data_IF_771816100032
#
_entry.id   IF_771816100032
#
_cell.length_a   1.000
_cell.length_b   1.000
_cell.length_c   1.000
_cell.angle_alpha   90.00
_cell.angle_beta   90.00
_cell.angle_gamma   90.00
#
_symmetry.space_group_name_H-M   'P 1'
#
loop_
_entity.id
_entity.type
_entity.pdbx_description
1 polymer ?
#
# COMPACT_ATOMS: atom_id res chain seq x y z
N UNK A 1 12.51 -5.96 12.52
CA UNK A 1 11.50 -5.58 11.96
C UNK A 1 11.90 -4.25 10.80
N UNK A 2 11.18 -4.20 10.00
CA UNK A 2 11.53 -3.50 8.44
C UNK A 2 10.97 -1.70 9.27
N UNK A 3 11.91 -0.67 9.12
CA UNK A 3 11.84 0.55 9.65
C UNK A 3 10.02 0.69 9.73
N UNK A 4 9.41 1.78 10.20
CA UNK A 4 8.40 2.08 10.08
C UNK A 4 8.06 3.02 8.88
N UNK A 5 7.16 3.05 8.03
CA UNK A 5 7.20 4.29 7.00
C UNK A 5 6.51 5.36 8.28
N UNK A 6 7.60 6.52 7.86
CA UNK A 6 6.71 7.80 9.06
C UNK A 6 5.81 8.26 7.85
N UNK A 7 4.75 9.17 8.27
CA UNK A 7 3.71 9.38 7.81
C UNK A 7 3.64 10.90 8.45
N UNK A 8 3.53 11.84 7.67
CA UNK A 8 3.78 13.54 8.42
C UNK A 8 2.52 14.26 7.55
N UNK A 9 1.32 14.50 8.83
CA UNK A 9 -0.05 15.14 8.09
C UNK A 9 -0.40 16.29 9.03
N UNK A 10 -1.32 17.18 8.10
CA UNK A 10 -1.90 18.64 9.46
C UNK A 10 -3.09 18.12 9.32
N UNK A 11 -3.89 18.23 10.42
CA UNK A 11 -5.63 18.64 10.12
C UNK A 11 -6.27 19.67 9.33
N UNK A 12 -5.31 21.17 8.77
CA UNK A 12 -5.27 21.77 7.82
C UNK A 12 -5.11 21.66 6.56
N UNK A 13 -4.56 20.09 6.54
CA UNK A 13 -4.77 19.87 4.92
C UNK A 13 -5.79 19.24 4.45
N UNK A 14 -6.48 19.17 2.96
CA UNK A 14 -7.23 18.70 2.36
C UNK A 14 -6.64 17.03 2.23
N UNK A 15 -5.14 17.38 1.28
CA UNK A 15 -4.59 16.04 0.93
C UNK A 15 -4.25 15.04 2.07
N UNK A 16 -4.06 15.79 3.35
CA UNK A 16 -3.52 14.84 4.39
C UNK A 16 -4.62 14.10 5.12
N UNK A 17 -5.92 14.56 4.72
CA UNK A 17 -7.48 13.96 5.29
C UNK A 17 -6.82 12.53 3.93
N UNK A 18 -6.56 12.67 2.86
CA UNK A 18 -7.04 11.82 1.73
C UNK A 18 -5.88 10.67 2.23
N UNK A 19 -4.73 11.19 2.68
CA UNK A 19 -3.41 10.18 3.29
C UNK A 19 -4.10 9.23 4.31
N UNK A 20 -4.21 10.20 5.28
CA UNK A 20 -4.66 9.35 6.97
C UNK A 20 -5.27 8.28 6.53
N UNK A 21 -6.84 8.19 5.24
CA UNK A 21 -7.84 7.86 5.34
C UNK A 21 -6.84 6.00 4.44
N UNK A 22 -5.82 6.06 4.10
CA UNK A 22 -4.98 5.31 3.05
C UNK A 22 -4.36 4.63 3.76
N UNK A 23 -2.69 5.71 3.87
CA UNK A 23 -1.74 5.28 4.16
C UNK A 23 -1.20 3.78 5.28
N UNK A 24 -2.36 3.77 6.40
CA UNK A 24 -2.02 2.30 7.22
C UNK A 24 -2.51 1.29 6.13
N UNK A 25 -3.40 1.20 5.71
CA UNK A 25 -4.10 0.04 4.65
C UNK A 25 -2.79 -0.14 3.57
N UNK A 26 -2.09 0.78 2.90
CA UNK A 26 -1.17 0.79 2.36
C UNK A 26 -0.16 -0.11 2.94
N UNK A 27 0.44 0.22 4.04
CA UNK A 27 1.37 -0.32 4.82
C UNK A 27 1.06 -1.44 4.98
N UNK A 28 0.09 -2.29 5.53
CA UNK A 28 -0.16 -3.78 6.33
C UNK A 28 0.15 -5.01 4.82
N UNK A 29 -0.30 -3.99 3.16
CA UNK A 29 -0.01 -4.98 2.31
C UNK A 29 1.41 -5.04 2.72
N UNK A 30 2.64 -4.72 3.16
CA UNK A 30 3.49 -4.73 2.59
C UNK A 30 4.06 -5.29 4.04
N UNK A 31 2.91 -5.36 4.93
CA UNK A 31 3.85 -5.84 6.36
C UNK A 31 4.81 -4.75 7.18
N UNK A 32 4.23 -3.77 6.86
CA UNK A 32 5.22 -2.09 7.43
C UNK A 32 3.81 -1.18 8.14
N UNK A 33 4.42 -0.89 9.50
CA UNK A 33 4.00 0.04 10.70
C UNK A 33 4.22 1.01 10.09
N UNK A 34 3.18 2.28 10.50
CA UNK A 34 3.43 3.67 10.07
C UNK A 34 3.01 4.66 11.25
N UNK A 35 4.70 5.39 11.19
CA UNK A 35 4.43 5.95 12.83
C UNK A 35 3.98 7.62 12.17
N UNK A 36 2.73 7.90 12.29
CA UNK A 36 1.46 9.17 12.28
C UNK A 36 2.61 10.12 12.82
N UNK A 37 2.88 11.33 12.35
CA UNK A 37 3.50 12.21 13.26
C UNK A 37 2.79 13.95 12.57
N UNK A 38 1.68 14.00 13.28
CA UNK A 38 0.83 15.28 13.07
C UNK A 38 2.53 16.69 13.18
N UNK A 39 1.93 17.74 12.73
CA UNK A 39 3.24 18.57 12.23
C UNK A 39 2.18 20.03 13.01
N UNK A 40 2.69 21.45 12.44
CA UNK A 40 2.47 22.89 12.10
C UNK A 40 2.60 23.18 10.34
N UNK A 41 1.72 22.57 9.77
CA UNK A 41 2.05 22.98 8.38
C UNK A 41 2.05 24.26 7.96
N UNK A 42 1.83 25.58 8.70
CA UNK A 42 2.01 26.47 8.70
C UNK A 42 3.24 27.07 8.43
N UNK A 43 3.89 26.40 10.01
CA UNK A 43 5.28 26.53 10.02
C UNK A 43 6.08 26.25 9.57
N UNK A 44 6.04 24.91 8.95
CA UNK A 44 6.62 24.29 7.84
C UNK A 44 6.58 25.09 6.25
N UNK A 45 5.77 25.69 6.16
CA UNK A 45 5.76 26.56 5.05
C UNK A 45 6.65 27.71 5.08
N UNK A 46 6.03 28.28 6.06
CA UNK A 46 7.14 29.56 6.41
C UNK A 46 8.57 29.16 6.78
N UNK A 47 9.23 27.91 7.17
CA UNK A 47 10.55 27.82 7.58
C UNK A 47 10.94 27.71 5.71
N UNK A 48 10.10 27.28 4.19
CA UNK A 48 10.67 27.08 3.32
C UNK A 48 10.31 28.59 2.22
N UNK A 49 9.87 29.73 3.16
CA UNK A 49 9.31 30.96 2.48
C UNK A 49 8.23 30.37 1.49
N UNK A 50 7.44 29.71 1.76
CA UNK A 50 6.53 28.98 1.11
C UNK A 50 4.98 29.85 1.02
N UNK A 51 3.94 29.36 0.71
CA UNK A 51 2.31 29.97 0.73
C UNK A 51 1.66 29.15 0.70
N UNK A 52 0.25 28.95 1.65
CA UNK A 52 -0.47 28.06 0.98
C UNK A 52 -1.19 27.95 0.11
N UNK A 53 -1.75 26.88 -1.08
CA UNK A 53 -1.86 26.51 -2.06
C UNK A 53 -3.90 27.37 -2.26
N UNK A 54 -4.07 27.22 -1.22
CA UNK A 54 -5.45 27.99 -0.84
C UNK A 54 -5.36 29.76 -1.09
N UNK A 55 -4.10 30.58 -0.48
CA UNK A 55 -3.41 31.81 -0.90
C UNK A 55 -2.98 31.79 -2.11
N UNK A 56 -3.22 30.78 -3.39
CA UNK A 56 -2.70 31.05 -4.70
C UNK A 56 -3.46 30.63 -5.66
N UNK A 57 -4.63 31.81 -6.12
CA UNK A 57 -5.56 31.90 -6.35
C UNK A 57 -5.93 30.64 -7.93
N UNK A 58 -5.08 30.33 -8.33
CA UNK A 58 -5.17 29.17 -9.90
C UNK A 58 -4.78 28.03 -8.99
N UNK A 59 -4.30 27.76 -7.95
CA UNK A 59 -3.90 26.55 -7.37
C UNK A 59 -4.63 26.24 -6.79
N UNK A 60 -5.65 26.93 -6.00
CA UNK A 60 -6.76 26.83 -5.05
C UNK A 60 -7.82 26.52 -6.26
N UNK A 61 -8.22 27.34 -7.29
CA UNK A 61 -9.11 27.19 -8.37
C UNK A 61 -9.06 25.51 -8.58
N UNK A 62 -7.59 24.79 -9.05
CA UNK A 62 -7.53 23.86 -9.36
C UNK A 62 -7.86 22.72 -8.38
N UNK A 63 -7.84 22.84 -7.40
CA UNK A 63 -7.83 22.12 -5.59
C UNK A 63 -9.29 21.86 -5.43
N UNK A 64 -9.81 22.84 -5.82
CA UNK A 64 -11.47 22.83 -5.88
C UNK A 64 -12.13 21.52 -6.61
N UNK A 65 -11.53 21.32 -7.42
CA UNK A 65 -12.13 20.55 -8.60
C UNK A 65 -11.10 18.90 -8.51
N UNK A 66 -9.98 19.29 -8.04
CA UNK A 66 -9.17 18.10 -7.73
C UNK A 66 -8.98 17.14 -6.71
N UNK A 67 -9.08 17.84 -5.57
CA UNK A 67 -9.52 17.04 -3.77
C UNK A 67 -10.95 16.70 -4.03
N UNK A 68 -11.94 17.00 -4.72
CA UNK A 68 -13.46 16.22 -4.56
C UNK A 68 -13.03 15.16 -5.71
N UNK A 69 -12.50 14.94 -6.55
CA UNK A 69 -12.33 14.06 -7.42
C UNK A 69 -11.44 12.76 -7.36
N UNK A 70 -10.39 13.07 -6.22
CA UNK A 70 -9.60 12.60 -5.42
C UNK A 70 -10.02 11.77 -4.27
N UNK A 71 -11.30 12.42 -3.73
CA UNK A 71 -11.83 11.59 -3.07
C UNK A 71 -12.51 10.78 -3.26
N UNK A 72 -13.50 11.09 -4.77
CA UNK A 72 -14.02 9.95 -5.30
C UNK A 72 -13.57 9.16 -5.74
N UNK A 73 -12.45 8.71 -5.98
CA UNK A 73 -11.45 8.05 -6.72
C UNK A 73 -11.82 6.88 -5.50
N UNK A 74 -11.07 7.18 -3.94
CA UNK A 74 -10.96 6.52 -3.02
C UNK A 74 -11.99 6.07 -2.51
N UNK A 75 -13.54 6.73 -3.09
CA UNK A 75 -14.71 6.16 -1.99
C UNK A 75 -14.87 7.57 -0.48
N UNK A 76 -13.60 7.95 -0.51
CA UNK A 76 -13.95 9.19 0.30
C UNK A 76 -15.11 10.35 0.61
N UNK A 77 -16.21 10.65 1.85
CA UNK A 77 -16.84 11.24 1.79
C UNK A 77 -16.17 13.05 1.70
N UNK A 78 -16.74 13.95 0.88
CA UNK A 78 -16.03 14.91 0.81
C UNK A 78 -17.06 16.27 0.46
N UNK A 79 -17.11 17.65 0.82
CA UNK A 79 -17.70 18.45 1.01
C UNK A 79 -16.37 19.67 0.74
N UNK A 80 -16.23 20.09 -0.32
CA UNK A 80 -14.53 21.28 -0.44
C UNK A 80 -15.56 22.05 -1.37
N UNK A 81 -15.17 23.64 -1.36
CA UNK A 81 -14.19 23.63 -0.14
C UNK A 81 -15.37 23.95 1.15
N UNK A 82 -15.32 23.52 2.43
CA UNK A 82 -16.38 23.47 3.22
C UNK A 82 -16.36 24.90 3.53
N UNK A 83 -18.74 24.63 3.14
CA UNK A 83 -19.02 25.68 3.66
C UNK A 83 -18.85 26.84 4.84
N UNK A 84 -18.12 26.04 6.46
CA UNK A 84 -17.81 26.29 6.60
C UNK A 84 -15.98 26.96 6.90
N UNK A 85 -15.59 28.26 7.27
CA UNK A 85 -14.47 29.12 7.50
C UNK A 85 -13.29 28.19 7.96
N UNK A 86 -12.00 28.69 7.13
CA UNK A 86 -10.87 27.96 8.06
C UNK A 86 -10.78 27.97 9.02
N UNK A 87 -9.59 27.07 9.89
CA UNK A 87 -9.24 26.94 11.15
C UNK A 87 -7.45 26.87 11.40
N UNK A 88 -7.42 27.44 12.72
CA UNK A 88 -6.39 26.52 13.79
C UNK A 88 -6.20 25.89 13.96
N UNK A 89 -5.67 24.57 14.01
CA UNK A 89 -5.30 23.03 14.05
C UNK A 89 -4.80 22.85 15.73
N UNK A 90 -4.75 23.67 16.04
CA UNK A 90 -3.40 24.01 17.61
C UNK A 90 -3.77 22.76 18.62
N UNK A 91 -5.42 23.07 18.90
CA UNK A 91 -6.13 21.88 20.31
C UNK A 91 -5.77 20.29 19.58
N UNK A 92 -5.87 20.66 18.15
CA UNK A 92 -6.32 19.44 17.60
C UNK A 92 -4.55 18.36 17.22
N UNK A 93 -3.96 19.34 17.11
CA UNK A 93 -2.29 18.57 17.21
C UNK A 93 -2.04 18.16 18.72
N UNK A 94 -2.43 18.72 19.70
CA UNK A 94 -1.87 18.58 21.07
C UNK A 94 -2.79 17.20 21.52
N UNK A 95 -4.22 16.83 20.99
CA UNK A 95 -5.19 15.78 21.18
C UNK A 95 -4.22 15.09 20.62
N UNK A 96 -4.04 14.84 19.42
CA UNK A 96 -3.50 13.59 18.88
C UNK A 96 -2.05 12.83 19.47
N UNK A 97 -1.43 13.75 19.98
CA UNK A 97 -0.22 13.73 20.21
C UNK A 97 -0.03 12.84 21.91
N UNK A 98 -1.32 13.94 22.68
CA UNK A 98 -1.33 13.31 24.07
C UNK A 98 -2.01 11.76 23.73
N UNK A 99 -3.13 11.42 22.84
CA UNK A 99 -3.77 10.34 22.74
C UNK A 99 -2.36 9.00 21.92
N UNK A 100 -1.52 9.49 21.41
CA UNK A 100 -0.66 8.57 21.02
C UNK A 100 0.22 7.90 22.35
N UNK A 101 0.32 8.76 22.91
CA UNK A 101 1.28 8.29 23.83
C UNK A 101 0.86 6.97 24.38
N UNK A 102 -0.26 6.79 24.54
CA UNK A 102 -1.17 5.82 25.32
C UNK A 102 -1.59 4.67 24.77
N UNK A 103 -2.55 5.16 23.67
CA UNK A 103 -3.26 4.32 22.56
C UNK A 103 -2.79 5.31 21.01
N UNK A 104 -1.99 4.70 19.97
CA UNK A 104 -2.02 4.81 18.57
C UNK A 104 -3.74 4.54 17.65
N UNK A 105 -3.89 3.83 18.26
CA UNK A 105 -5.17 3.47 17.12
C UNK A 105 -6.21 4.50 17.85
N UNK A 106 -6.54 4.91 18.82
CA UNK A 106 -7.37 5.98 19.72
C UNK A 106 -7.12 7.49 18.88
N UNK A 107 -5.30 7.61 18.76
CA UNK A 107 -5.16 8.89 18.05
C UNK A 107 -5.59 9.18 16.41
N UNK A 108 -5.19 7.56 15.95
CA UNK A 108 -5.48 7.83 14.05
C UNK A 108 -6.87 7.69 14.29
N UNK A 109 -7.87 7.36 14.78
CA UNK A 109 -9.33 7.29 14.95
C UNK A 109 -9.96 8.85 15.25
N UNK A 110 -9.38 8.84 15.82
CA UNK A 110 -9.63 10.83 16.18
C UNK A 110 -9.18 11.52 15.46
N UNK A 111 -8.00 11.55 14.64
CA UNK A 111 -7.48 12.05 13.31
C UNK A 111 -8.57 11.76 12.18
N UNK A 112 -9.02 11.13 12.16
CA UNK A 112 -10.11 10.35 10.80
C UNK A 112 -11.55 11.25 11.04
N UNK A 113 -12.02 11.08 12.41
CA UNK A 113 -12.92 11.78 12.64
C UNK A 113 -13.01 13.25 12.71
N UNK A 114 -11.99 14.02 12.96
CA UNK A 114 -12.08 15.21 12.55
C UNK A 114 -11.94 15.45 11.53
N UNK A 115 -11.00 15.09 10.60
CA UNK A 115 -10.87 15.08 8.77
C UNK A 115 -12.37 14.80 8.56
N UNK A 116 -13.29 13.86 8.58
CA UNK A 116 -14.47 13.34 8.40
C UNK A 116 -15.37 14.46 8.12
N UNK A 117 -15.42 15.23 9.74
CA UNK A 117 -16.30 16.17 9.99
C UNK A 117 -15.97 17.60 9.27
N UNK A 118 -14.94 17.65 9.08
CA UNK A 118 -14.83 19.04 8.49
C UNK A 118 -14.61 18.84 6.72
N UNK A 119 -14.19 18.09 6.60
CA UNK A 119 -13.54 17.76 4.88
C UNK A 119 -14.48 16.76 4.56
N UNK A 120 -15.43 16.02 5.29
CA UNK A 120 -16.43 14.85 4.40
C UNK A 120 -17.49 15.93 4.42
N UNK A 121 -18.08 16.28 5.70
CA UNK A 121 -19.03 17.03 5.84
C UNK A 121 -19.22 18.31 5.85
N UNK A 122 -18.61 18.67 6.24
CA UNK A 122 -18.15 20.89 5.87
C UNK A 122 -19.03 21.42 6.99
N UNK A 123 -18.61 20.44 8.19
CA UNK A 123 -19.01 20.93 9.54
C UNK A 123 -17.75 21.65 10.72
N UNK A 124 -17.77 22.50 11.17
CA UNK A 124 -16.85 22.75 12.61
C UNK A 124 -16.44 22.02 13.23
N UNK A 125 -14.76 22.22 13.33
CA UNK A 125 -13.83 21.46 14.39
C UNK A 125 -13.14 22.69 15.48
N UNK A 126 -13.23 23.63 15.13
CA UNK A 126 -12.70 24.86 16.00
C UNK A 126 -12.52 24.67 17.30
N UNK A 127 -13.22 24.38 18.08
CA UNK A 127 -13.79 23.87 19.65
C UNK A 127 -13.88 22.46 20.36
N UNK A 128 -13.62 22.10 21.89
CA UNK A 128 -13.53 20.91 21.86
C UNK A 128 -14.88 19.84 21.78
N UNK A 129 -15.91 21.38 22.03
CA UNK A 129 -17.23 20.40 21.94
C UNK A 129 -17.55 19.93 20.50
N UNK A 130 -16.97 20.69 19.22
CA UNK A 130 -17.31 20.40 18.23
C UNK A 130 -16.26 19.24 17.98
N UNK A 131 -14.74 19.02 18.34
CA UNK A 131 -13.84 17.61 18.40
C UNK A 131 -14.61 16.64 18.90
N UNK A 132 -15.45 16.68 20.35
CA UNK A 132 -15.93 15.88 20.67
C UNK A 132 -16.96 15.10 20.49
N UNK A 133 -18.15 16.26 19.30
CA UNK A 133 -19.44 15.72 18.28
C UNK A 133 -18.48 15.11 17.15
N UNK A 134 -17.41 15.41 16.90
CA UNK A 134 -16.51 14.84 15.37
C UNK A 134 -16.28 13.30 16.20
N UNK A 135 -16.14 13.37 17.54
CA UNK A 135 -15.29 11.37 17.92
C UNK A 135 -16.98 10.83 17.89
N UNK A 136 -17.76 11.71 19.16
CA UNK A 136 -19.35 10.90 19.27
C UNK A 136 -19.53 9.86 17.66
N UNK A 137 -19.72 11.25 16.55
CA UNK A 137 -20.54 11.15 15.51
C UNK A 137 -19.76 9.89 14.33
N UNK A 138 -18.66 9.60 15.17
CA UNK A 138 -17.63 8.62 13.91
C UNK A 138 -17.29 7.23 15.16
N UNK A 139 -17.83 7.20 16.07
CA UNK A 139 -17.83 6.08 17.08
C UNK A 139 -16.60 6.20 17.82
N UNK A 140 -15.71 7.29 18.40
CA UNK A 140 -13.96 7.43 18.96
C UNK A 140 -14.79 7.55 19.94
N UNK A 141 -14.21 6.57 21.33
CA UNK A 141 -14.54 6.59 22.54
C UNK A 141 -13.88 7.90 23.28
N UNK A 142 -13.76 9.31 23.26
CA UNK A 142 -12.71 9.86 23.84
C UNK A 142 -14.31 11.26 23.94
N UNK A 143 -14.06 11.50 25.24
CA UNK A 143 -15.12 12.84 25.81
C UNK A 143 -14.43 14.56 25.58
N UNK A 144 -15.01 15.14 25.82
CA UNK A 144 -14.35 16.72 26.03
C UNK A 144 -13.53 16.86 26.70
N UNK A 145 -13.50 16.63 28.34
CA UNK A 145 -13.12 16.31 29.20
C UNK A 145 -11.35 16.10 28.85
N UNK A 146 -11.16 14.79 28.35
CA UNK A 146 -9.92 14.42 27.59
C UNK A 146 -8.93 15.59 26.51
N UNK A 147 -10.24 16.27 25.52
CA UNK A 147 -9.86 17.18 24.36
C UNK A 147 -9.27 18.00 25.23
N UNK A 148 -10.23 18.82 25.84
CA UNK A 148 -9.84 19.76 26.93
C UNK A 148 -8.40 19.48 27.90
N UNK A 149 -8.27 18.67 28.13
CA UNK A 149 -7.07 18.34 29.21
C UNK A 149 -5.27 18.22 28.29
N UNK A 150 -5.84 18.21 26.92
CA UNK A 150 -4.81 18.59 26.01
C UNK A 150 -4.18 19.97 25.65
N UNK A 151 -5.01 21.03 25.82
CA UNK A 151 -4.70 22.31 26.00
C UNK A 151 -3.27 22.77 26.53
N UNK A 152 -3.25 22.15 28.04
CA UNK A 152 -2.45 22.24 29.20
C UNK A 152 -1.19 21.56 29.03
N UNK A 153 -1.42 20.31 28.11
CA UNK A 153 -0.01 19.32 27.55
C UNK A 153 1.28 19.66 27.21
N UNK A 154 2.14 20.14 28.63
CA UNK A 154 3.66 20.18 27.98
C UNK A 154 4.45 18.97 27.37
N UNK A 155 3.63 17.94 27.53
CA UNK A 155 4.49 16.72 26.72
C UNK A 155 4.23 16.86 25.46
N UNK A 156 3.01 16.83 25.35
CA UNK A 156 2.49 17.14 23.80
C UNK A 156 2.31 18.42 23.32
N UNK A 157 2.72 19.22 23.80
CA UNK A 157 3.52 20.52 23.11
C UNK A 157 4.65 20.41 22.88
N UNK A 158 5.94 19.92 23.64
CA UNK A 158 7.43 19.65 23.91
C UNK A 158 7.27 19.02 22.39
N UNK A 159 6.62 17.62 22.24
CA UNK A 159 6.41 16.58 21.37
C UNK A 159 5.75 17.20 19.89
N UNK A 160 5.24 18.35 19.90
CA UNK A 160 5.06 19.25 18.67
C UNK A 160 6.31 19.60 18.30
N UNK A 161 6.59 20.36 18.41
CA UNK A 161 7.94 21.03 18.63
C UNK A 161 9.22 20.16 18.16
N UNK A 162 9.11 19.42 18.79
CA UNK A 162 9.91 17.95 18.43
C UNK A 162 10.07 16.97 16.92
N UNK A 163 8.75 17.22 16.95
CA UNK A 163 8.42 16.73 15.54
C UNK A 163 8.44 17.46 14.21
N UNK A 164 8.80 19.61 14.36
CA UNK A 164 8.59 20.23 13.23
C UNK A 164 10.39 19.75 12.78
N UNK A 165 11.15 19.79 14.11
CA UNK A 165 12.74 19.88 13.84
C UNK A 165 13.13 18.27 13.20
N UNK A 166 12.38 17.40 13.35
CA UNK A 166 12.15 15.94 12.68
C UNK A 166 12.49 16.06 11.08
N UNK A 167 10.43 16.67 10.93
CA UNK A 167 10.19 17.13 9.69
C UNK A 167 10.79 17.33 8.82
N UNK A 168 11.54 18.66 9.61
CA UNK A 168 12.82 19.83 8.69
C UNK A 168 13.70 18.74 8.03
N UNK A 169 14.41 17.79 9.26
CA UNK A 169 15.06 17.11 8.76
C UNK A 169 15.17 15.64 7.82
N UNK A 170 13.85 15.61 7.74
CA UNK A 170 13.54 14.34 6.44
C UNK A 170 13.16 15.22 5.08
N UNK A 171 13.54 16.53 5.16
CA UNK A 171 13.36 17.26 3.95
C UNK A 171 11.64 17.65 4.30
N UNK A 172 10.95 17.11 4.82
CA UNK A 172 9.37 18.24 4.52
C UNK A 172 9.32 19.02 4.46
N UNK A 173 8.65 19.91 3.25
CA UNK A 173 7.92 20.96 2.47
C UNK A 173 6.71 21.13 2.53
N UNK A 174 5.74 20.41 2.39
CA UNK A 174 4.44 20.45 2.65
C UNK A 174 4.16 18.96 3.19
N UNK A 175 2.07 18.82 3.31
CA UNK A 175 1.96 17.62 3.64
C UNK A 175 0.87 17.60 2.87
N UNK A 176 0.04 15.66 3.12
CA UNK A 176 0.91 15.02 3.43
C UNK A 176 2.42 14.50 3.11
N UNK A 177 3.15 13.92 3.45
CA UNK A 177 4.47 13.64 3.12
C UNK A 177 4.96 12.72 4.39
N UNK A 178 5.76 11.58 2.97
CA UNK A 178 6.06 10.72 3.65
C UNK A 178 7.80 9.64 3.40
N UNK A 179 8.00 9.12 4.69
CA UNK A 179 9.56 8.70 4.42
C UNK A 179 9.33 7.59 4.80
N UNK A 180 10.54 6.67 3.44
CA UNK A 180 10.05 5.04 3.98
C UNK A 180 11.74 4.50 3.34
N UNK A 181 12.30 3.64 4.13
CA UNK A 181 13.85 3.49 3.79
C UNK A 181 14.53 4.13 2.93
N UNK A 182 14.29 5.73 3.71
CA UNK A 182 15.35 6.78 3.00
C UNK A 182 14.73 7.51 1.91
N UNK A 183 13.91 6.81 1.37
CA UNK A 183 13.13 7.77 0.11
C UNK A 183 12.01 8.88 0.39
N UNK A 184 11.60 9.44 0.14
CA UNK A 184 10.52 10.54 -0.22
C UNK A 184 9.88 10.82 -0.60
N UNK A 185 8.17 11.00 0.07
CA UNK A 185 6.99 11.09 -0.98
C UNK A 185 6.10 11.64 -0.56
N UNK A 186 6.00 12.87 -1.54
CA UNK A 186 5.26 14.28 -1.02
C UNK A 186 3.93 14.37 -1.54
N UNK A 187 2.35 14.12 -0.55
CA UNK A 187 0.97 14.23 -1.99
C UNK A 187 0.51 12.63 -1.31
N UNK A 188 -0.94 13.24 -1.69
CA UNK A 188 -1.50 11.56 -1.21
C UNK A 188 -1.65 11.15 -2.68
N UNK A 189 -1.52 11.31 -3.55
CA UNK A 189 -0.83 11.05 -5.13
C UNK A 189 0.04 10.24 -4.97
N UNK A 190 0.96 10.22 -3.98
CA UNK A 190 2.42 9.64 -4.48
C UNK A 190 2.34 8.49 -3.09
N UNK A 191 1.26 7.66 -2.50
CA UNK A 191 0.86 6.35 -1.85
C UNK A 191 1.24 5.49 -2.86
N UNK A 192 0.89 5.95 -4.31
CA UNK A 192 0.44 4.66 -5.34
C UNK A 192 2.51 4.57 -5.18
N UNK A 193 3.06 5.56 -5.71
CA UNK A 193 4.50 5.90 -5.94
C UNK A 193 5.43 4.82 -4.59
N UNK A 194 5.00 5.02 -3.39
CA UNK A 194 4.93 4.43 -2.27
C UNK A 194 5.15 2.95 -1.99
N UNK A 195 3.76 2.26 -2.49
CA UNK A 195 3.71 1.33 -2.87
C UNK A 195 3.98 1.02 -3.33
N UNK A 196 4.30 1.66 -4.87
CA UNK A 196 5.74 1.29 -5.60
C UNK A 196 6.72 0.12 -5.90
N UNK A 197 7.27 1.29 -4.80
CA UNK A 197 8.56 1.15 -4.30
C UNK A 197 9.02 -0.05 -3.15
N UNK A 198 7.59 -0.37 -2.48
CA UNK A 198 7.22 -0.86 -1.45
C UNK A 198 7.42 -2.49 -2.00
N UNK A 199 6.20 -2.83 -3.14
CA UNK A 199 6.03 -3.95 -4.27
C UNK A 199 7.60 -4.58 -4.54
N UNK A 200 8.56 -3.81 -4.88
CA UNK A 200 10.19 -3.95 -5.35
C UNK A 200 11.19 -4.19 -4.26
N UNK A 201 10.37 -4.38 -3.33
CA UNK A 201 11.26 -4.93 -1.47
C UNK A 201 10.79 -6.26 -1.31
N UNK A 202 10.20 -6.84 -1.86
CA UNK A 202 9.62 -8.25 -1.14
C UNK A 202 11.73 -8.72 -1.13
N UNK A 203 10.93 -9.50 0.34
CA UNK A 203 12.51 -10.15 0.72
C UNK A 203 12.28 -11.73 -0.35
N UNK A 204 13.28 -11.79 -1.30
CA UNK A 204 13.76 -12.53 -2.54
C UNK A 204 14.37 -13.81 -1.67
N UNK A 205 14.04 -15.36 -1.40
CA UNK A 205 15.14 -16.15 -1.28
C UNK A 205 16.26 -16.44 -1.98
N UNK A 206 17.93 -16.44 -1.26
CA UNK A 206 18.86 -16.27 -1.72
C UNK A 206 18.79 -17.20 -3.42
N UNK A 207 19.25 -16.57 -4.71
CA UNK A 207 19.59 -17.53 -5.93
C UNK A 207 18.01 -16.70 -6.51
N UNK A 208 17.12 -16.48 -5.83
CA UNK A 208 15.44 -15.99 -7.19
C UNK A 208 16.25 -14.73 -7.75
N UNK A 209 15.38 -14.24 -8.62
CA UNK A 209 15.74 -13.25 -9.06
C UNK A 209 14.34 -13.05 -10.31
N UNK A 210 14.32 -11.52 -10.10
CA UNK A 210 12.71 -11.18 -10.61
C UNK A 210 12.65 -11.84 -12.35
N UNK A 211 11.38 -11.99 -12.61
CA UNK A 211 11.15 -13.04 -13.67
C UNK A 211 10.84 -11.07 -14.88
N UNK A 212 11.89 -11.35 -15.84
CA UNK A 212 11.01 -10.21 -16.60
C UNK A 212 9.75 -10.60 -17.47
N UNK A 213 8.66 -9.37 -16.60
CA UNK A 213 6.78 -9.53 -17.37
C UNK A 213 6.69 -9.29 -18.29
N UNK A 214 6.33 -10.62 -19.43
CA UNK A 214 6.42 -10.45 -21.02
C UNK A 214 4.67 -10.02 -21.06
N UNK A 215 3.58 -9.53 -20.32
CA UNK A 215 2.22 -9.19 -20.10
C UNK A 215 1.71 -8.31 -19.12
N UNK A 216 0.87 -7.54 -19.64
CA UNK A 216 -0.36 -6.57 -18.61
C UNK A 216 -0.94 -7.64 -17.47
N UNK A 217 -1.28 -8.95 -17.68
CA UNK A 217 -1.77 -9.41 -17.07
C UNK A 217 -0.46 -10.12 -15.50
N UNK A 218 0.76 -10.56 -16.09
CA UNK A 218 1.13 -11.17 -14.80
C UNK A 218 2.06 -10.02 -14.32
N UNK A 219 2.29 -8.39 -15.07
CA UNK A 219 2.74 -7.51 -13.92
C UNK A 219 1.65 -7.05 -13.20
N UNK A 220 0.38 -7.46 -13.24
CA UNK A 220 -0.86 -7.13 -12.36
C UNK A 220 -0.82 -7.80 -10.90
N UNK A 221 -0.65 -8.93 -11.27
CA UNK A 221 -0.49 -10.04 -10.04
C UNK A 221 0.80 -10.53 -10.16
N UNK A 222 1.76 -10.08 -10.29
CA UNK A 222 3.41 -10.23 -10.01
C UNK A 222 3.75 -9.55 -8.75
N UNK A 223 4.82 -9.39 -8.26
CA UNK A 223 6.45 -10.03 -9.41
C UNK A 223 6.28 -11.30 -9.35
N UNK A 224 6.43 -11.74 -10.81
CA UNK A 224 7.39 -13.62 -10.76
C UNK A 224 8.78 -13.41 -10.52
N UNK A 225 9.60 -14.51 -9.48
CA UNK A 225 10.52 -14.53 -9.37
C UNK A 225 10.86 -16.29 -10.07
N UNK A 226 12.24 -16.10 -10.56
CA UNK A 226 12.71 -17.58 -11.31
C UNK A 226 14.21 -17.82 -10.21
N UNK A 227 14.49 -18.88 -9.89
CA UNK A 227 15.69 -19.48 -9.79
C UNK A 227 16.08 -20.81 -10.96
N UNK A 228 17.28 -20.73 -11.57
CA UNK A 228 17.99 -21.51 -12.06
C UNK A 228 19.58 -22.36 -11.58
N UNK A 229 19.01 -23.96 -11.60
CA UNK A 229 19.82 -24.31 -10.42
C UNK A 229 20.08 -25.53 -11.20
N UNK A 230 21.06 -26.16 -11.48
CA UNK A 230 21.56 -28.06 -12.01
C UNK A 230 20.42 -28.00 -13.50
N UNK A 231 20.41 -26.86 -14.52
CA UNK A 231 19.38 -27.33 -15.70
C UNK A 231 17.81 -27.33 -15.19
N UNK A 232 17.92 -26.77 -14.08
CA UNK A 232 16.45 -26.95 -14.08
C UNK A 232 15.89 -25.58 -13.41
N UNK A 233 14.68 -24.97 -14.09
CA UNK A 233 14.15 -23.63 -13.72
C UNK A 233 13.14 -23.93 -12.68
N UNK A 234 12.91 -22.73 -11.30
CA UNK A 234 12.01 -22.99 -10.45
C UNK A 234 11.15 -21.55 -10.62
N UNK A 235 10.04 -21.17 -10.67
CA UNK A 235 9.14 -19.99 -10.71
C UNK A 235 9.00 -20.31 -8.98
N UNK A 236 8.17 -18.87 -8.80
CA UNK A 236 8.12 -18.74 -7.82
C UNK A 236 7.22 -16.88 -7.38
N UNK A 237 6.49 -16.86 -6.39
CA UNK A 237 5.99 -15.43 -6.08
C UNK A 237 5.70 -15.51 -4.53
N UNK A 238 5.99 -14.43 -3.68
CA UNK A 238 5.25 -13.71 -2.83
C UNK A 238 3.80 -13.44 -2.42
N UNK A 239 3.13 -14.53 -1.45
CA UNK A 239 1.63 -14.05 -1.41
C UNK A 239 1.66 -12.73 -1.21
N UNK A 240 0.44 -12.24 -1.64
CA UNK A 240 0.02 -10.78 -0.66
C UNK A 240 -1.53 -10.48 -1.27
N UNK A 241 -2.07 -9.25 -0.62
CA UNK A 241 -3.54 -9.03 -0.70
C UNK A 241 -4.11 -9.64 -2.38
N UNK A 242 -3.50 -8.89 -3.10
CA UNK A 242 -4.21 -9.32 -5.05
C UNK A 242 -4.19 -10.74 -5.22
N UNK A 243 -3.52 -11.91 -4.81
CA UNK A 243 -3.60 -13.12 -5.19
C UNK A 243 -4.71 -13.75 -4.05
N UNK A 244 -5.68 -13.14 -2.98
CA UNK A 244 -6.14 -13.64 -2.00
C UNK A 244 -8.25 -13.34 -2.66
N UNK A 245 -8.67 -14.72 -2.34
CA UNK A 245 -9.75 -14.82 -2.25
C UNK A 245 -10.51 -14.45 -0.41
N UNK A 246 -12.01 -14.33 -0.85
CA UNK A 246 -12.88 -13.41 0.41
C UNK A 246 -12.12 -14.55 1.65
N UNK A 247 -11.72 -15.47 1.55
CA UNK A 247 -11.30 -16.66 2.85
C UNK A 247 -9.94 -16.32 3.14
N UNK A 248 -9.44 -15.25 2.83
CA UNK A 248 -7.82 -14.49 2.99
C UNK A 248 -6.82 -15.73 2.79
N UNK A 249 -7.19 -16.96 1.96
CA UNK A 249 -6.11 -17.98 1.04
C UNK A 249 -5.87 -17.58 -0.51
N UNK A 250 -4.78 -18.36 -0.98
CA UNK A 250 -4.16 -18.17 -2.49
C UNK A 250 -5.70 -18.33 -3.37
N UNK A 251 -6.25 -17.59 -4.27
CA UNK A 251 -7.34 -17.93 -5.04
C UNK A 251 -6.92 -19.13 -6.19
N UNK A 252 -7.56 -19.80 -6.32
CA UNK A 252 -7.56 -20.43 -7.04
C UNK A 252 -7.15 -20.59 -8.19
N UNK A 253 -8.08 -19.58 -8.77
CA UNK A 253 -7.51 -19.13 -10.53
C UNK A 253 -6.42 -17.90 -10.23
N UNK A 254 -5.56 -17.45 -9.43
CA UNK A 254 -4.28 -16.97 -9.48
C UNK A 254 -3.38 -18.23 -9.26
N UNK A 255 -3.88 -19.02 -8.94
CA UNK A 255 -2.47 -20.16 -8.61
C UNK A 255 -2.43 -21.17 -10.02
N UNK A 256 -3.71 -21.66 -10.52
CA UNK A 256 -3.76 -21.93 -11.70
C UNK A 256 -3.06 -21.02 -12.71
N UNK A 257 -3.19 -19.75 -12.45
CA UNK A 257 -2.65 -18.80 -13.95
C UNK A 257 -1.17 -19.04 -13.41
N UNK A 258 -0.40 -18.68 -12.58
CA UNK A 258 1.35 -18.81 -11.97
C UNK A 258 1.55 -20.11 -12.55
N UNK A 259 0.99 -21.50 -12.16
CA UNK A 259 1.06 -22.72 -12.82
C UNK A 259 1.37 -22.62 -13.98
N UNK A 260 0.50 -21.67 -15.19
CA UNK A 260 0.11 -22.15 -16.64
C UNK A 260 1.53 -21.36 -16.81
N UNK A 261 2.18 -20.16 -16.29
CA UNK A 261 3.36 -19.45 -16.70
C UNK A 261 4.10 -20.22 -16.29
N UNK A 262 4.66 -20.85 -15.15
CA UNK A 262 5.66 -21.83 -15.06
C UNK A 262 6.07 -22.62 -15.39
N UNK A 263 5.12 -23.84 -15.75
CA UNK A 263 5.22 -25.02 -16.69
C UNK A 263 5.83 -24.61 -18.43
N UNK A 264 4.94 -23.30 -18.87
CA UNK A 264 5.01 -23.27 -19.90
C UNK A 264 6.33 -22.66 -20.45
N UNK A 265 6.86 -22.05 -19.32
CA UNK A 265 8.31 -21.56 -19.19
C UNK A 265 9.66 -22.55 -19.12
N UNK A 266 9.33 -23.31 -18.09
CA UNK A 266 9.76 -24.36 -17.89
C UNK A 266 9.85 -25.44 -19.12
N UNK A 267 9.13 -25.70 -19.65
CA UNK A 267 9.33 -26.85 -21.00
C UNK A 267 9.84 -26.08 -22.43
N UNK A 268 9.87 -24.53 -22.16
CA UNK A 268 10.79 -24.03 -23.29
C UNK A 268 12.10 -23.89 -22.96
N UNK A 269 12.27 -23.80 -21.44
CA UNK A 269 13.34 -23.48 -21.06
C UNK A 269 14.46 -25.11 -21.38
N UNK A 270 13.95 -26.22 -20.79
CA UNK A 270 14.15 -27.61 -21.12
C UNK A 270 14.32 -28.05 -22.42
N UNK A 271 13.85 -27.68 -23.71
CA UNK A 271 14.20 -27.77 -25.00
C UNK A 271 14.86 -27.24 -25.40
N UNK A 272 15.35 -25.90 -25.16
CA UNK A 272 16.34 -24.72 -25.28
C UNK A 272 15.74 -23.69 -26.12
N UNK A 273 14.78 -23.62 -25.95
CA UNK A 273 13.64 -22.43 -26.67
C UNK A 273 13.74 -21.71 -25.81
N UNK A 274 14.09 -20.04 -26.28
CA UNK A 274 12.69 -18.58 -25.91
C UNK A 274 11.51 -18.47 -26.34
N UNK A 275 10.67 -17.86 -25.64
CA UNK A 275 9.03 -17.80 -26.69
C UNK A 275 7.95 -18.35 -25.76
N UNK A 276 6.95 -18.51 -26.52
CA UNK A 276 5.83 -18.37 -26.13
C UNK A 276 4.98 -19.84 -26.13
N UNK A 277 4.83 -20.58 -25.44
CA UNK A 277 4.00 -22.12 -25.25
C UNK A 277 2.50 -22.01 -25.17
N UNK A 278 1.49 -22.24 -26.49
CA UNK A 278 0.10 -22.09 -26.10
C UNK A 278 -0.04 -23.44 -25.36
N UNK A 279 -0.71 -22.93 -24.15
CA UNK A 279 -1.87 -23.83 -23.24
C UNK A 279 -2.81 -24.85 -23.61
N UNK A 280 -2.56 -25.99 -24.09
CA UNK A 280 -3.63 -26.98 -24.67
C UNK A 280 -4.46 -27.36 -23.57
N UNK A 281 -3.70 -28.12 -22.81
CA UNK A 281 -4.56 -28.28 -21.31
C UNK A 281 -3.72 -27.87 -20.08
N UNK A 282 -4.59 -27.38 -19.11
CA UNK A 282 -3.78 -27.42 -17.76
C UNK A 282 -4.41 -27.67 -16.31
N UNK A 283 -4.16 -28.58 -15.79
CA UNK A 283 -5.29 -28.99 -14.46
C UNK A 283 -4.22 -28.68 -13.32
N UNK A 284 -5.04 -28.96 -12.15
CA UNK A 284 -4.54 -28.18 -11.17
C UNK A 284 -4.77 -28.41 -10.16
N UNK A 285 -4.52 -29.68 -9.52
CA UNK A 285 -5.36 -30.28 -8.09
C UNK A 285 -4.84 -29.52 -6.37
N UNK A 286 -5.66 -29.05 -5.99
CA UNK A 286 -5.19 -28.21 -5.08
C UNK A 286 -5.31 -29.00 -3.36
N UNK A 287 -4.14 -29.15 -3.09
CA UNK A 287 -4.33 -29.89 -1.67
C UNK A 287 -3.98 -29.02 0.15
N UNK A 288 -3.47 -28.28 0.11
CA UNK A 288 -3.69 -27.18 0.81
C UNK A 288 -3.85 -25.40 0.42
N UNK A 289 -4.36 -24.79 1.63
CA UNK A 289 -4.50 -23.29 1.84
C UNK A 289 -3.02 -22.84 2.12
N UNK A 290 -2.71 -21.76 1.32
CA UNK A 290 -1.57 -20.76 1.18
C UNK A 290 -2.12 -19.77 1.21
N UNK A 291 -1.32 -19.13 2.63
CA UNK A 291 -1.62 -17.56 3.28
C UNK A 291 -1.04 -16.92 3.08
N UNK A 292 -1.29 -15.29 3.46
CA UNK A 292 -0.34 -14.73 3.24
C UNK A 292 1.29 -14.49 3.59
N UNK A 293 1.64 -14.07 2.93
CA UNK A 293 2.85 -13.97 3.07
C UNK A 293 4.57 -14.82 3.03
N UNK A 294 3.36 -16.01 2.58
CA UNK A 294 4.17 -17.45 2.13
C UNK A 294 5.03 -16.92 0.94
N UNK A 295 6.14 -17.74 0.79
CA UNK A 295 7.23 -18.04 -0.12
C UNK A 295 6.27 -19.04 -1.09
N UNK A 296 5.73 -19.04 -2.37
CA UNK A 296 5.47 -20.32 -3.59
C UNK A 296 6.26 -20.52 -4.39
N UNK A 297 6.62 -21.81 -4.61
CA UNK A 297 7.38 -22.02 -5.66
C UNK A 297 6.74 -23.25 -6.56
N UNK A 298 6.87 -23.19 -7.66
CA UNK A 298 6.33 -23.75 -8.42
C UNK A 298 7.29 -24.77 -9.35
N UNK A 299 7.59 -26.15 -8.98
CA UNK A 299 9.09 -26.87 -9.84
C UNK A 299 8.14 -28.05 -10.78
N UNK A 300 8.38 -27.16 -11.87
CA UNK A 300 7.36 -28.33 -13.03
C UNK A 300 9.21 -29.18 -14.00
N UNK A 301 9.11 -29.71 -14.29
CA UNK A 301 9.48 -30.87 -15.77
C UNK A 301 9.29 -31.45 -16.61
N UNK A 302 9.42 -31.16 -18.00
CA UNK A 302 8.84 -31.94 -18.97
C UNK A 302 9.42 -33.22 -19.33
N UNK A 303 8.34 -34.43 -19.16
CA UNK A 303 8.34 -35.57 -18.99
C UNK A 303 8.17 -36.21 -19.93
N UNK A 304 7.88 -35.56 -21.41
CA UNK A 304 7.72 -36.05 -22.30
C UNK A 304 7.37 -35.04 -23.56
N UNK A 305 7.55 -35.11 -24.79
CA UNK A 305 8.21 -34.49 -25.90
C UNK A 305 7.96 -34.90 -27.25
N UNK A 306 6.65 -34.68 -28.10
CA UNK A 306 6.68 -35.00 -29.26
C UNK A 306 7.24 -34.08 -30.45
N UNK A 307 6.78 -34.24 -31.85
CA UNK A 307 7.20 -33.12 -32.28
C UNK A 307 6.39 -31.29 -32.26
N UNK A 308 5.25 -32.32 -31.36
CA UNK A 308 4.76 -30.29 -31.72
C UNK A 308 3.85 -30.48 -30.10
N UNK A 309 4.22 -30.78 -29.30
CA UNK A 309 3.71 -30.77 -27.94
C UNK A 309 4.70 -31.10 -27.05
N UNK A 310 4.50 -30.35 -25.39
CA UNK A 310 5.45 -30.94 -24.54
C UNK A 310 4.73 -31.06 -23.55
N UNK A 311 4.84 -32.11 -22.68
CA UNK A 311 4.09 -32.70 -21.62
C UNK A 311 4.78 -32.60 -20.60
N UNK A 312 4.31 -31.60 -19.31
CA UNK A 312 5.10 -31.05 -18.00
C UNK A 312 4.23 -31.20 -16.74
N UNK A 313 5.26 -32.22 -16.10
CA UNK A 313 4.21 -32.04 -14.85
C UNK A 313 4.71 -31.12 -13.81
N UNK A 314 4.00 -30.68 -12.80
CA UNK A 314 4.76 -30.01 -11.47
C UNK A 314 4.03 -30.05 -10.09
N UNK A 315 4.68 -29.57 -9.26
CA UNK A 315 4.26 -29.26 -7.76
C UNK A 315 4.48 -27.98 -7.83
N UNK A 316 3.22 -27.82 -6.48
CA UNK A 316 3.63 -26.18 -6.12
C UNK A 316 4.03 -26.99 -4.73
N UNK A 317 4.99 -25.86 -4.07
CA UNK A 317 4.96 -25.76 -2.65
C UNK A 317 4.77 -24.24 -2.09
N UNK A 318 4.08 -24.52 -1.27
CA UNK A 318 4.14 -22.90 -0.01
C UNK A 318 5.10 -23.13 1.22
N UNK A 319 6.29 -22.87 1.22
CA UNK A 319 7.13 -22.50 2.33
C UNK A 319 8.05 -23.81 2.38
N UNK A 320 7.84 -24.47 1.28
CA UNK A 320 8.38 -25.54 1.16
C UNK A 320 7.10 -26.84 1.27
N UNK A 321 6.33 -26.82 1.71
CA UNK A 321 5.06 -27.68 1.92
C UNK A 321 4.56 -27.66 0.79
N UNK A 322 4.03 -28.87 -0.08
CA UNK A 322 3.28 -28.91 -0.87
C UNK A 322 1.54 -28.66 -0.74
N UNK A 323 1.58 -27.66 -1.85
CA UNK A 323 0.00 -27.14 -1.81
C UNK A 323 -0.54 -27.40 -3.26
N UNK A 324 -0.31 -27.91 -4.12
CA UNK A 324 -0.75 -28.61 -5.18
C UNK A 324 0.52 -29.29 -6.14
N UNK A 325 -1.25 -30.20 -7.33
CA UNK A 325 0.10 -30.30 -8.03
C UNK A 325 -0.41 -30.18 -9.00
N UNK A 326 0.69 -30.10 -10.29
CA UNK A 326 -0.62 -29.75 -11.40
C UNK A 326 0.25 -30.95 -12.95
N UNK A 327 -0.62 -30.79 -13.95
CA UNK A 327 -0.04 -30.94 -15.52
C UNK A 327 -0.46 -30.61 -16.73
N UNK A 328 0.37 -30.37 -17.26
CA UNK A 328 -0.23 -29.73 -18.45
C UNK A 328 0.72 -29.99 -19.85
N UNK A 329 -0.02 -29.40 -20.82
CA UNK A 329 0.58 -29.98 -22.86
C UNK A 329 0.30 -28.25 -22.93
N UNK A 330 1.70 -28.46 -23.59
CA UNK A 330 1.75 -26.76 -24.30
C UNK A 330 2.03 -27.34 -26.16
N UNK A 331 1.47 -26.72 -26.59
CA UNK A 331 2.25 -26.63 -28.10
C UNK A 331 3.74 -25.81 -27.97
N UNK A 332 3.92 -26.87 -28.89
CA UNK A 332 5.77 -25.90 -29.24
C UNK A 332 5.56 -25.66 -30.75
N UNK A 333 5.37 -23.80 -30.50
CA UNK A 333 5.32 -23.26 -31.89
C UNK A 333 6.17 -23.44 -32.58
N UNK A 334 6.02 -23.27 -34.11
CA UNK A 334 6.80 -23.41 -35.18
C UNK A 334 7.68 -21.99 -35.93
N UNK A 335 7.06 -21.04 -35.43
CA UNK A 335 7.59 -19.89 -35.08
C UNK A 335 7.45 -19.28 -33.95
N UNK A 336 8.95 -18.64 -33.69
CA UNK A 336 9.01 -17.97 -32.35
C UNK A 336 8.75 -16.29 -32.23
N UNK A 337 8.27 -15.74 -32.95
CA UNK A 337 8.60 -14.77 -33.50
C UNK A 337 6.92 -13.95 -32.56
N UNK A 338 7.18 -13.48 -31.89
CA UNK A 338 6.07 -12.76 -31.30
C UNK A 338 5.03 -13.45 -30.55
#
# INVERSE_FOLDING_TARGET
MPSPIRFYFDFVSAYSYVAMNRIDKVAARYGREVDWKVVVLPDILDHHNSISPREQPAKFAHNQKDFPRTCKMHGLPVTFPPEVPPYGATLHRLVFLRLKRTNIELAKNFSLAVGNRYFGMGKEVRTARQLASACSDYGVPIGIDEIKAAENDRTAQKSLSSGFKRAIADGMFGAPFMVCDGEKYWGADRLDHLEYNLKRKIKVPRGFEPFPLLSNFTERNGPLFHRVRNGKITFAFRVDERHLNPREVVHGGWLTSFVDVSMAKTAMFQIGRDGVAPTIHLETDFIGAIKPGQWVECQANLVNRTRSMNFVEGVVTADGIPVARCSAIFKIPYNLQK
#
